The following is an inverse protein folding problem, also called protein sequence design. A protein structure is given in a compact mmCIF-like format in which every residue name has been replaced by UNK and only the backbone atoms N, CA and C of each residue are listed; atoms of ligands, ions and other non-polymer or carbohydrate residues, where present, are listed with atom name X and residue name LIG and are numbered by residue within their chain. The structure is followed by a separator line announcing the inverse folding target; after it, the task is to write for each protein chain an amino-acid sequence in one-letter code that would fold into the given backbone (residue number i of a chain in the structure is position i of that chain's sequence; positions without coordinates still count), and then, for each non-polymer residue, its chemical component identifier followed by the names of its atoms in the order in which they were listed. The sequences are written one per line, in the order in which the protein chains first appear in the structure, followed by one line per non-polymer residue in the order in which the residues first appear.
data_IF_113326050962
#
_entry.id   IF_113326050962
#
_cell.length_a   1.000
_cell.length_b   1.000
_cell.length_c   1.000
_cell.angle_alpha   90.00
_cell.angle_beta   90.00
_cell.angle_gamma   90.00
#
_symmetry.space_group_name_H-M   'P 1'
#
loop_
_entity.id
_entity.type
_entity.pdbx_description
1 polymer ?
#
# COMPACT_ATOMS: atom_id res chain seq x y z
N UNK A 1 -17.51 -5.28 0.88
CA UNK A 1 -18.26 -4.89 1.64
C UNK A 1 -18.51 -3.09 2.07
N UNK A 2 -19.23 -2.64 2.59
CA UNK A 2 -19.68 -1.01 2.61
C UNK A 2 -18.17 -0.48 3.17
N UNK A 3 -17.43 0.76 2.28
CA UNK A 3 -16.75 1.59 2.58
C UNK A 3 -17.03 3.31 2.76
N UNK A 4 -16.26 4.42 3.58
CA UNK A 4 -17.20 5.60 3.72
C UNK A 4 -15.62 6.19 2.44
N UNK A 5 -16.41 6.72 1.59
CA UNK A 5 -15.21 7.17 -0.12
C UNK A 5 -15.68 8.84 0.46
N UNK A 6 -14.64 10.03 0.40
CA UNK A 6 -14.84 11.14 0.49
C UNK A 6 -14.55 11.91 -1.39
N UNK A 7 -15.31 12.05 -1.72
CA UNK A 7 -15.72 12.51 -3.50
C UNK A 7 -15.24 13.65 -3.54
N UNK A 8 -14.16 14.11 -3.65
CA UNK A 8 -12.87 15.46 -3.50
C UNK A 8 -12.58 15.32 -4.75
N UNK A 9 -12.58 14.57 -5.79
CA UNK A 9 -11.75 14.45 -7.30
C UNK A 9 -10.49 14.15 -6.90
N UNK A 10 -9.65 14.71 -7.28
CA UNK A 10 -7.78 13.99 -7.17
C UNK A 10 -7.36 13.97 -5.75
N UNK A 11 -7.89 14.79 -4.70
CA UNK A 11 -7.81 14.26 -3.43
C UNK A 11 -9.06 14.08 -2.82
N UNK A 12 -9.52 12.88 -3.04
CA UNK A 12 -10.65 12.23 -2.52
C UNK A 12 -10.11 10.76 -2.29
N UNK A 13 -11.25 10.34 -1.58
CA UNK A 13 -10.38 8.67 -1.45
C UNK A 13 -10.99 8.05 -0.57
N UNK A 14 -10.58 6.55 0.23
CA UNK A 14 -11.33 5.92 1.43
C UNK A 14 -10.98 6.69 2.58
N UNK A 15 -12.13 6.42 3.26
CA UNK A 15 -11.79 7.68 4.50
C UNK A 15 -12.37 6.58 5.64
N UNK A 16 -11.52 7.03 7.07
CA UNK A 16 -11.31 6.37 7.85
C UNK A 16 -10.43 6.35 8.99
N UNK A 17 -10.12 5.94 10.05
CA UNK A 17 -9.00 5.94 10.93
C UNK A 17 -7.62 5.76 10.80
N UNK A 18 -7.45 5.08 9.70
CA UNK A 18 -6.12 4.63 9.21
C UNK A 18 -6.06 5.02 7.36
N UNK A 19 -6.99 5.79 6.83
CA UNK A 19 -6.68 6.52 5.91
C UNK A 19 -6.43 7.76 5.54
N UNK A 20 -5.72 7.87 4.38
CA UNK A 20 -5.17 9.64 4.46
C UNK A 20 -6.35 10.52 4.61
N UNK A 21 -7.17 10.22 4.17
CA UNK A 21 -8.56 11.50 4.21
C UNK A 21 -9.27 11.15 5.90
N UNK A 22 -8.60 10.68 6.56
CA UNK A 22 -9.08 10.42 7.98
C UNK A 22 -10.88 10.39 7.86
N UNK A 23 -11.02 11.33 8.60
CA UNK A 23 -12.85 11.36 9.09
C UNK A 23 -13.42 12.55 8.81
N UNK A 24 -13.35 12.81 7.68
CA UNK A 24 -14.25 13.74 6.96
C UNK A 24 -15.67 13.95 7.47
N UNK A 25 -16.46 15.23 7.30
CA UNK A 25 -17.66 15.62 8.20
C UNK A 25 -18.94 14.41 7.10
N UNK A 26 -19.91 13.33 8.04
CA UNK A 26 -20.07 12.37 7.70
C UNK A 26 -21.39 12.74 6.30
N UNK A 27 -21.71 14.16 5.82
CA UNK A 27 -22.56 14.96 5.27
C UNK A 27 -21.20 14.67 3.62
N UNK A 28 -20.00 15.17 3.87
CA UNK A 28 -19.29 14.49 2.82
C UNK A 28 -19.17 13.10 2.50
N UNK A 29 -19.25 12.39 3.31
CA UNK A 29 -18.95 10.81 3.01
C UNK A 29 -20.31 10.12 2.10
N UNK A 30 -19.96 9.38 1.20
CA UNK A 30 -20.40 8.56 0.41
C UNK A 30 -20.20 6.69 0.61
N UNK A 31 -21.13 5.87 0.64
CA UNK A 31 -20.72 4.46 1.26
C UNK A 31 -20.93 3.97 -0.22
N UNK A 32 -19.81 2.99 -0.51
CA UNK A 32 -19.10 2.35 -1.69
C UNK A 32 -19.14 1.12 -1.61
N UNK A 33 -19.41 0.53 -2.40
CA UNK A 33 -19.59 -1.12 -2.23
C UNK A 33 -17.62 -1.64 -2.35
N UNK A 34 -16.85 -2.16 -1.39
CA UNK A 34 -15.66 -2.30 -1.80
C UNK A 34 -15.28 -4.18 -2.19
N UNK A 35 -14.59 -4.39 -3.19
CA UNK A 35 -14.00 -6.12 -3.38
C UNK A 35 -12.92 -6.00 -3.30
N UNK A 36 -12.86 -7.44 -2.88
CA UNK A 36 -11.38 -7.89 -2.01
C UNK A 36 -10.69 -7.75 -3.61
N UNK A 37 -9.25 -7.49 -3.93
CA UNK A 37 -8.32 -7.88 -5.09
C UNK A 37 -8.21 -9.21 -5.52
N UNK A 38 -7.99 -10.31 -4.54
CA UNK A 38 -8.38 -11.60 -5.00
C UNK A 38 -9.57 -11.83 -5.88
N UNK A 39 -10.58 -11.57 -5.38
CA UNK A 39 -11.76 -11.58 -6.32
C UNK A 39 -11.90 -10.45 -7.50
N UNK A 40 -11.73 -9.68 -7.60
CA UNK A 40 -10.96 -8.82 -8.62
C UNK A 40 -10.29 -9.75 -9.90
N UNK A 41 -9.36 -10.03 -9.27
CA UNK A 41 -8.19 -10.84 -10.46
C UNK A 41 -9.13 -12.36 -10.63
N UNK A 42 -9.78 -12.59 -9.59
CA UNK A 42 -10.58 -14.35 -9.93
C UNK A 42 -11.18 -14.03 -11.10
N UNK A 43 -12.68 -12.95 -10.95
CA UNK A 43 -13.46 -12.59 -11.67
C UNK A 43 -12.62 -12.24 -13.29
N UNK A 44 -11.76 -11.49 -12.87
CA UNK A 44 -10.91 -10.95 -14.59
C UNK A 44 -10.34 -12.24 -15.28
N UNK A 45 -10.03 -13.43 -14.93
CA UNK A 45 -9.43 -14.55 -15.32
C UNK A 45 -7.89 -14.19 -14.96
N UNK A 46 -7.11 -13.21 -14.29
CA UNK A 46 -6.27 -12.69 -14.10
C UNK A 46 -5.50 -13.80 -13.84
N UNK A 47 -4.07 -13.85 -14.71
CA UNK A 47 -3.11 -14.92 -14.97
C UNK A 47 -2.65 -14.84 -13.73
N UNK A 48 -2.07 -15.99 -13.25
CA UNK A 48 -1.52 -16.62 -11.76
C UNK A 48 -0.10 -15.44 -11.15
N UNK A 49 0.61 -15.38 -12.31
CA UNK A 49 1.68 -14.61 -12.46
C UNK A 49 1.60 -13.06 -13.15
N UNK A 50 1.36 -12.28 -12.49
CA UNK A 50 1.42 -10.84 -13.42
C UNK A 50 2.30 -9.95 -13.22
N UNK A 51 2.54 -9.01 -13.91
CA UNK A 51 4.11 -8.96 -14.17
C UNK A 51 4.61 -7.37 -13.49
N UNK A 52 3.30 -6.62 -12.80
CA UNK A 52 3.41 -5.04 -11.91
C UNK A 52 2.18 -5.30 -11.56
N UNK A 53 2.40 -4.75 -10.16
CA UNK A 53 1.04 -4.32 -9.40
C UNK A 53 1.39 -2.78 -9.20
N UNK A 54 0.63 -1.66 -9.26
CA UNK A 54 0.81 -0.81 -8.55
C UNK A 54 -0.10 -0.41 -7.39
N UNK A 55 0.37 0.37 -6.21
CA UNK A 55 -0.90 0.41 -4.66
C UNK A 55 -0.59 1.49 -4.77
N UNK A 56 -1.51 2.56 -5.08
CA UNK A 56 -1.90 3.63 -4.07
C UNK A 56 -3.60 4.02 -4.06
N UNK A 57 -3.86 3.81 -3.02
CA UNK A 57 -5.32 3.16 -2.77
C UNK A 57 -5.54 4.30 -0.48
N UNK A 58 -5.19 5.29 -1.10
CA UNK A 58 -5.17 6.67 0.17
C UNK A 58 -4.59 6.06 1.56
N UNK A 59 -4.42 4.62 1.93
CA UNK A 59 -4.06 4.12 3.19
C UNK A 59 -4.36 2.51 3.41
N UNK A 60 -5.01 2.37 2.19
CA UNK A 60 -5.61 0.77 2.31
C UNK A 60 -4.94 -0.60 2.16
N UNK A 61 -3.39 -0.23 1.90
CA UNK A 61 -2.58 -0.74 1.09
C UNK A 61 -2.38 -2.22 1.94
N UNK A 62 -2.64 -1.86 3.36
CA UNK A 62 -2.44 -3.28 3.80
C UNK A 62 -4.09 -3.93 4.18
N UNK A 63 -5.19 -3.54 3.65
CA UNK A 63 -6.19 -3.97 3.55
C UNK A 63 -6.47 -4.56 1.93
N UNK A 64 -5.90 -3.89 1.15
CA UNK A 64 -5.77 -4.60 -0.30
C UNK A 64 -4.85 -5.72 0.05
N UNK A 65 -3.99 -6.29 0.25
CA UNK A 65 -2.93 -7.34 0.62
C UNK A 65 -3.08 -7.70 1.85
N UNK A 66 -3.96 -8.18 2.62
CA UNK A 66 -4.33 -8.13 3.79
C UNK A 66 -3.69 -9.65 4.04
N UNK A 67 -3.50 -9.95 5.51
CA UNK A 67 -3.05 -11.43 5.63
C UNK A 67 -3.54 -12.36 4.96
N UNK A 68 -4.78 -12.38 5.26
CA UNK A 68 -5.24 -13.77 3.70
C UNK A 68 -5.71 -13.33 2.02
N UNK A 69 -4.69 -13.00 1.83
CA UNK A 69 -4.47 -12.08 0.59
C UNK A 69 -3.89 -13.46 0.14
N UNK A 70 -4.11 -14.03 -1.49
CA UNK A 70 -3.66 -15.45 -1.63
C UNK A 70 -2.85 -15.36 -2.79
N UNK A 71 -1.33 -15.07 -1.90
CA UNK A 71 0.15 -14.98 -2.53
C UNK A 71 0.60 -15.95 -3.14
N UNK A 72 0.17 -17.09 -2.74
CA UNK A 72 0.27 -18.63 -4.01
C UNK A 72 -0.95 -18.58 -4.86
N UNK A 73 -1.54 -18.09 -5.34
CA UNK A 73 -2.44 -18.39 -6.25
C UNK A 73 -2.28 -17.15 -6.62
N UNK A 74 -1.76 -15.75 -6.78
CA UNK A 74 -1.59 -14.59 -7.38
C UNK A 74 -0.08 -14.13 -6.80
N UNK A 75 1.01 -14.29 -8.01
CA UNK A 75 2.36 -13.55 -7.82
C UNK A 75 2.12 -12.33 -8.71
N UNK A 76 2.74 -11.27 -7.95
CA UNK A 76 2.72 -10.03 -8.89
C UNK A 76 4.55 -9.98 -9.06
N UNK A 77 4.98 -9.52 -10.54
CA UNK A 77 6.82 -9.99 -10.47
C UNK A 77 7.45 -8.71 -9.85
N UNK A 78 6.66 -7.22 -10.36
CA UNK A 78 7.26 -6.26 -9.60
C UNK A 78 6.17 -5.51 -8.55
N UNK A 79 6.11 -4.86 -7.97
CA UNK A 79 5.18 -4.49 -7.18
C UNK A 79 5.62 -2.86 -7.18
N UNK A 80 5.09 -1.77 -7.01
CA UNK A 80 5.08 0.05 -6.45
C UNK A 80 3.96 0.14 -5.26
N UNK A 81 4.61 0.10 -4.05
CA UNK A 81 3.25 0.39 -2.63
C UNK A 81 3.54 1.63 -2.21
N UNK A 82 2.45 2.80 -2.88
CA UNK A 82 2.99 3.82 -1.75
C UNK A 82 2.72 3.69 -0.20
N UNK A 83 3.78 3.99 0.42
CA UNK A 83 4.05 4.19 1.89
C UNK A 83 3.18 3.21 3.12
N UNK A 84 3.69 1.77 2.74
CA UNK A 84 3.55 0.29 3.25
C UNK A 84 3.85 0.77 4.80
N UNK A 85 2.86 0.40 5.20
CA UNK A 85 3.26 0.07 6.93
C UNK A 85 3.77 -0.61 6.85
N UNK A 86 4.77 -1.11 8.45
CA UNK A 86 5.87 -2.24 8.74
C UNK A 86 5.10 -3.18 8.59
N UNK A 87 3.79 -3.78 8.81
CA UNK A 87 3.23 -5.13 9.20
C UNK A 87 3.01 -5.59 7.24
N UNK A 88 2.49 -4.65 6.43
CA UNK A 88 2.45 -5.44 5.18
C UNK A 88 4.21 -5.35 4.79
N UNK A 89 5.18 -4.75 4.90
CA UNK A 89 6.69 -4.93 4.13
C UNK A 89 6.90 -6.04 4.76
N UNK A 90 6.71 -6.61 5.94
CA UNK A 90 7.04 -8.17 6.61
C UNK A 90 6.21 -8.86 5.31
N UNK A 91 5.17 -8.69 5.63
CA UNK A 91 4.01 -9.73 4.77
C UNK A 91 4.62 -9.96 3.30
N UNK A 92 4.93 -8.96 3.08
CA UNK A 92 5.93 -8.66 1.48
C UNK A 92 6.96 -9.89 1.00
N UNK A 93 7.74 -9.55 2.28
CA UNK A 93 9.29 -10.36 2.36
C UNK A 93 8.61 -11.78 2.95
N UNK A 94 8.27 -12.19 3.72
CA UNK A 94 7.35 -13.46 4.00
C UNK A 94 7.40 -14.36 2.39
N UNK A 95 6.61 -13.47 1.62
CA UNK A 95 5.73 -14.41 0.23
C UNK A 95 6.69 -13.97 -1.14
N UNK A 96 8.61 -13.52 -0.29
CA UNK A 96 9.77 -14.13 -1.26
C UNK A 96 9.40 -12.35 -2.24
N UNK A 97 8.74 -11.35 -1.84
CA UNK A 97 9.46 -9.98 -2.44
C UNK A 97 10.46 -9.69 -1.70
N UNK A 98 11.23 -8.84 -2.75
CA UNK A 98 12.48 -8.10 -2.19
C UNK A 98 12.42 -6.93 -2.59
N UNK A 99 12.98 -6.08 -1.81
CA UNK A 99 13.44 -4.69 -1.41
C UNK A 99 14.14 -4.26 -2.48
N UNK A 100 13.52 -3.34 -3.15
CA UNK A 100 14.42 -3.29 -4.56
C UNK A 100 15.09 -0.75 -4.35
N UNK A 101 14.03 -0.49 -3.71
CA UNK A 101 14.46 0.78 -3.31
C UNK A 101 13.11 1.62 -3.09
N UNK A 102 13.20 2.54 -2.22
CA UNK A 102 11.97 3.64 -1.82
C UNK A 102 12.58 5.15 -2.90
N UNK A 103 11.65 5.41 -3.15
CA UNK A 103 11.46 7.25 -4.25
C UNK A 103 10.42 7.90 -3.78
N UNK A 104 10.44 8.90 -3.34
CA UNK A 104 9.85 9.64 -2.91
C UNK A 104 8.83 8.51 -1.75
N UNK A 105 7.53 9.02 -2.06
CA UNK A 105 6.31 8.03 -0.82
C UNK A 105 6.43 6.36 -1.38
N UNK A 106 6.97 6.25 -2.61
CA UNK A 106 7.00 4.71 -2.59
C UNK A 106 8.08 4.02 -2.70
N UNK A 107 7.59 2.83 -2.12
CA UNK A 107 8.63 1.59 -1.86
C UNK A 107 8.15 0.32 -2.96
N UNK A 108 9.39 -0.10 -3.40
CA UNK A 108 9.37 -0.87 -4.91
C UNK A 108 10.14 -2.30 -4.54
N UNK A 109 9.12 -3.30 -5.23
CA UNK A 109 9.63 -4.57 -4.75
C UNK A 109 9.75 -5.58 -6.13
N UNK A 110 10.75 -7.11 -5.86
CA UNK A 110 10.63 -7.39 -6.80
C UNK A 110 10.49 -8.92 -6.44
N UNK A 111 9.36 -9.76 -7.02
CA UNK A 111 9.63 -11.09 -6.06
C UNK A 111 10.51 -11.93 -7.00
N UNK A 112 11.06 -12.86 -6.10
CA UNK A 112 12.22 -13.42 -6.10
C UNK A 112 12.03 -14.70 -7.39
N UNK A 113 10.94 -14.70 -8.06
CA UNK A 113 10.52 -16.17 -9.29
C UNK A 113 10.89 -14.81 -10.45
N UNK A 114 11.50 -13.76 -10.73
CA UNK A 114 11.07 -12.77 -11.65
C UNK A 114 12.68 -13.09 -12.35
N UNK A 115 13.01 -13.41 -13.28
CA UNK A 115 14.55 -14.09 -13.81
C UNK A 115 15.78 -12.89 -13.66
N UNK A 116 15.48 -12.37 -13.36
CA UNK A 116 16.55 -10.84 -12.93
C UNK A 116 16.18 -10.32 -11.27
N UNK A 117 15.38 -10.99 -10.35
CA UNK A 117 15.81 -10.87 -9.45
C UNK A 117 16.49 -9.96 -8.48
N UNK A 118 17.79 -10.85 -8.20
CA UNK A 118 18.70 -10.34 -7.33
C UNK A 118 19.54 -9.19 -8.29
N UNK A 119 19.56 -8.98 -9.73
CA UNK A 119 20.18 -7.91 -10.08
C UNK A 119 18.97 -5.73 -9.73
N UNK A 120 17.85 -6.74 -10.06
CA UNK A 120 17.03 -5.64 -9.71
C UNK A 120 16.91 -5.15 -8.20
N UNK A 121 16.99 -5.83 -7.17
CA UNK A 121 16.78 -5.70 -5.82
C UNK A 121 18.34 -4.75 -5.62
N UNK A 122 19.11 -4.62 -6.28
CA UNK A 122 20.52 -3.94 -6.16
C UNK A 122 21.01 -3.97 -4.53
N UNK A 123 20.86 -4.97 -3.78
CA UNK A 123 21.35 -4.95 -2.62
C UNK A 123 21.14 -3.94 -1.88
N UNK A 124 20.14 -2.85 -1.56
CA UNK A 124 19.85 -1.61 -1.11
C UNK A 124 19.43 -2.61 0.35
N UNK A 125 19.89 -1.61 0.91
CA UNK A 125 19.46 -1.77 2.48
C UNK A 125 17.50 -1.20 2.55
N UNK A 126 16.77 -2.01 3.14
CA UNK A 126 15.82 -1.59 3.31
C UNK A 126 15.54 -0.61 4.55
N UNK A 127 14.79 0.26 4.10
CA UNK A 127 14.69 1.25 5.35
C UNK A 127 12.99 1.71 5.30
N UNK A 128 11.92 1.88 6.13
CA UNK A 128 10.85 1.81 6.70
C UNK A 128 10.36 3.24 6.03
N UNK A 129 9.52 3.29 5.18
CA UNK A 129 8.72 4.82 4.98
C UNK A 129 8.09 4.99 6.24
N UNK A 130 7.40 6.61 6.00
CA UNK A 130 6.37 6.46 6.78
C UNK A 130 5.02 6.33 6.40
N UNK A 131 4.48 5.51 6.72
CA UNK A 131 3.16 4.63 6.63
C UNK A 131 1.65 5.89 6.52
N UNK A 132 1.24 5.45 5.42
CA UNK A 132 -0.27 6.39 5.71
C UNK A 132 -0.81 5.96 6.86
N UNK A 133 -1.21 7.26 8.01
CA UNK A 133 -1.93 7.00 9.34
C UNK A 133 -1.99 8.99 9.59
N UNK A 134 -3.79 8.19 9.88
CA UNK A 134 -4.04 9.88 10.13
C UNK A 134 -3.08 11.34 11.25
N UNK A 135 -2.48 10.45 12.22
CA UNK A 135 -1.33 11.19 13.03
C UNK A 135 -0.55 11.49 12.12
N UNK A 136 0.51 10.74 11.36
CA UNK A 136 1.29 11.46 10.78
C UNK A 136 1.41 12.81 10.15
N UNK A 137 -0.01 13.13 10.31
CA UNK A 137 -0.18 14.89 9.37
C UNK A 137 0.92 16.17 9.86
N UNK A 138 1.92 16.37 8.78
CA UNK A 138 2.87 17.79 9.10
C UNK A 138 2.62 18.40 10.38
N UNK A 139 2.83 18.57 11.34
CA UNK A 139 3.27 20.02 11.70
C UNK A 139 3.80 20.85 10.72
N UNK A 140 3.74 22.02 11.01
CA UNK A 140 3.84 22.76 10.02
C UNK A 140 5.48 23.71 9.90
N UNK A 141 6.21 23.64 8.87
CA UNK A 141 7.17 24.49 8.73
C UNK A 141 8.12 24.17 9.48
N UNK A 142 9.20 23.30 9.49
CA UNK A 142 10.47 23.04 10.00
C UNK A 142 11.09 22.52 8.50
N UNK A 143 11.23 23.69 7.45
CA UNK A 143 12.47 22.85 6.48
C UNK A 143 12.94 22.16 6.51
N UNK A 144 13.72 21.13 7.30
CA UNK A 144 15.03 20.69 7.65
C UNK A 144 14.30 19.23 7.99
N UNK A 145 13.48 18.43 8.81
CA UNK A 145 13.60 17.23 9.36
C UNK A 145 11.85 16.82 9.17
N UNK A 146 11.71 16.22 7.55
CA UNK A 146 10.28 15.46 7.39
C UNK A 146 10.26 14.62 9.09
N UNK A 147 9.96 14.49 10.22
CA UNK A 147 9.46 13.79 10.93
C UNK A 147 7.77 13.20 10.79
N UNK A 148 7.80 11.73 9.96
CA UNK A 148 6.84 11.64 9.71
C UNK A 148 6.62 10.87 11.20
N UNK A 149 5.29 11.17 12.23
CA UNK A 149 5.08 10.54 13.41
C UNK A 149 5.56 8.84 12.94
N UNK A 150 5.81 8.22 13.75
CA UNK A 150 5.57 6.65 13.66
C UNK A 150 3.77 6.26 14.03
N UNK A 151 3.16 5.84 12.71
CA UNK A 151 1.60 4.99 13.52
C UNK A 151 1.52 4.68 14.74
N UNK A 152 1.24 4.62 15.55
CA UNK A 152 1.28 4.30 16.71
C UNK A 152 0.51 2.52 16.51
N UNK A 153 1.57 1.47 15.90
CA UNK A 153 0.35 -0.01 15.95
C UNK A 153 0.17 -0.67 16.96
N UNK A 154 -0.83 -0.49 17.49
CA UNK A 154 -1.52 -1.46 19.14
C UNK A 154 -1.92 -2.51 17.94
#
# INVERSE_FOLDING_TARGET
RQVSFFPAGAVGGLAGKNMDNGNPPADKLVSMTAQRLDKVLHTAKAPHVIGYLSLDIEGAEDEALCANFPFHLYTFLLMTVERPPPSLNQRLFEHGYLFVKNHMFDTFYVHTSHPNATFIARNDTFKQVGAKCTTSRRKGKDSNKTLFEECSWA
#
